data_IF_436943980981
#
_entry.id   IF_436943980981
#
_cell.length_a   1.000
_cell.length_b   1.000
_cell.length_c   1.000
_cell.angle_alpha   90.00
_cell.angle_beta   90.00
_cell.angle_gamma   90.00
#
_symmetry.space_group_name_H-M   'P 1'
#
loop_
_entity.id
_entity.type
_entity.pdbx_description
1 polymer ?
#
# COMPACT_ATOMS: atom_id res chain seq x y z
N UNK A 1 -19.71 31.05 -17.20
CA UNK A 1 -19.55 29.67 -17.61
C UNK A 1 -18.35 30.18 -18.70
N UNK A 2 -17.30 29.00 -18.30
CA UNK A 2 -16.03 28.87 -18.37
C UNK A 2 -14.91 27.01 -18.51
N UNK A 3 -15.03 27.17 -19.64
CA UNK A 3 -14.85 25.42 -20.79
C UNK A 3 -14.02 24.76 -19.66
N UNK A 4 -14.45 23.23 -19.25
CA UNK A 4 -12.99 22.71 -19.00
C UNK A 4 -12.71 22.11 -20.57
N UNK A 5 -11.17 22.63 -20.31
CA UNK A 5 -10.76 21.93 -21.70
C UNK A 5 -10.67 20.32 -21.12
N UNK A 6 -10.99 19.47 -22.12
CA UNK A 6 -11.16 18.17 -22.38
C UNK A 6 -9.49 17.62 -23.45
N UNK A 7 -8.79 16.63 -21.86
CA UNK A 7 -7.79 16.37 -23.34
C UNK A 7 -7.97 15.28 -23.16
N UNK A 8 -8.16 14.69 -24.02
CA UNK A 8 -8.13 13.00 -24.72
C UNK A 8 -7.06 13.26 -25.18
N UNK A 9 -6.08 12.08 -24.58
CA UNK A 9 -5.07 11.85 -25.64
C UNK A 9 -5.17 10.26 -25.28
N UNK A 10 -5.29 9.59 -26.30
CA UNK A 10 -5.60 8.09 -26.25
C UNK A 10 -4.15 7.11 -26.20
N UNK A 11 -4.36 6.09 -25.82
CA UNK A 11 -3.52 4.78 -25.81
C UNK A 11 -1.69 4.46 -25.93
N UNK A 12 -1.57 4.39 -24.55
CA UNK A 12 -0.90 3.39 -24.16
C UNK A 12 -0.49 2.97 -22.78
N UNK A 13 -1.16 1.75 -21.69
CA UNK A 13 -0.97 1.24 -20.75
C UNK A 13 -0.23 2.60 -19.70
N UNK A 14 -1.51 3.09 -18.66
CA UNK A 14 -0.67 3.53 -17.17
C UNK A 14 -1.87 3.77 -16.81
N UNK A 15 -1.87 3.98 -15.23
CA UNK A 15 -3.40 4.09 -14.69
C UNK A 15 -3.11 5.34 -15.00
N UNK A 16 -3.67 6.51 -15.17
CA UNK A 16 -4.11 7.85 -14.88
C UNK A 16 -5.13 8.22 -13.68
N UNK A 17 -3.81 8.07 -12.63
CA UNK A 17 -4.75 9.01 -11.52
C UNK A 17 -3.91 10.20 -11.78
N UNK A 18 -5.44 10.77 -12.00
CA UNK A 18 -5.00 12.35 -12.01
C UNK A 18 -4.92 13.13 -10.82
N UNK A 19 -4.05 13.42 -10.60
CA UNK A 19 -3.69 14.53 -9.53
C UNK A 19 -2.93 15.52 -10.08
N UNK A 20 -4.29 16.50 -10.16
CA UNK A 20 -3.84 17.92 -10.41
C UNK A 20 -2.64 18.75 -9.38
N UNK A 21 -1.82 17.98 -8.87
CA UNK A 21 -1.11 18.81 -8.25
C UNK A 21 0.07 19.62 -9.24
N UNK A 22 0.34 20.44 -8.96
CA UNK A 22 1.47 21.42 -9.53
C UNK A 22 2.51 20.79 -8.42
N UNK A 23 3.79 20.21 -9.79
CA UNK A 23 5.26 19.80 -9.12
C UNK A 23 5.76 20.98 -7.94
N UNK A 24 4.95 21.98 -7.47
CA UNK A 24 5.91 22.64 -6.25
C UNK A 24 4.71 22.70 -5.06
N UNK A 25 3.56 22.32 -4.87
CA UNK A 25 2.98 21.93 -3.83
C UNK A 25 3.26 21.10 -2.63
N UNK A 26 3.46 21.04 -2.00
CA UNK A 26 3.80 20.02 -0.53
C UNK A 26 2.32 19.29 -0.03
N UNK A 27 2.52 17.50 -1.15
CA UNK A 27 1.04 16.95 -1.11
C UNK A 27 0.68 17.29 0.07
N UNK A 28 -0.67 17.15 -0.01
CA UNK A 28 -1.41 17.09 1.58
C UNK A 28 -1.79 16.09 1.46
N UNK A 29 -0.74 15.40 3.18
CA UNK A 29 -1.16 14.19 3.30
C UNK A 29 -2.60 13.71 3.92
N UNK A 30 -3.58 13.20 2.73
CA UNK A 30 -5.00 13.41 3.44
C UNK A 30 -4.97 11.51 3.72
N UNK A 31 -6.55 10.80 3.62
CA UNK A 31 -6.49 9.64 3.94
C UNK A 31 -6.30 8.98 2.70
N UNK A 32 -6.89 9.46 1.56
CA UNK A 32 -6.67 8.86 0.42
C UNK A 32 -5.28 9.18 -0.27
N UNK A 33 -4.32 9.70 0.11
CA UNK A 33 -2.58 10.31 0.39
C UNK A 33 -2.35 8.65 0.48
N UNK A 34 -2.80 8.31 1.67
CA UNK A 34 -1.89 6.94 2.52
C UNK A 34 -2.41 6.25 1.74
N UNK A 35 -4.05 6.08 1.55
CA UNK A 35 -4.44 4.38 0.71
C UNK A 35 -3.67 4.58 -0.56
N UNK A 36 -3.55 5.39 -1.55
CA UNK A 36 -2.97 5.62 -2.75
C UNK A 36 -1.55 4.83 -2.84
N UNK A 37 -1.04 4.76 -2.02
CA UNK A 37 0.64 4.38 -1.55
C UNK A 37 0.25 3.13 -0.82
N UNK A 38 -0.35 3.10 -0.07
CA UNK A 38 -0.41 1.50 0.05
C UNK A 38 -1.39 0.35 -0.60
N UNK A 39 -2.05 0.89 -1.59
CA UNK A 39 -2.38 -0.03 -3.06
C UNK A 39 -1.21 0.06 -3.83
N UNK A 40 -0.51 0.59 -3.81
CA UNK A 40 0.85 0.35 -4.61
C UNK A 40 1.71 -0.48 -4.38
N UNK A 41 2.34 -0.20 -2.71
CA UNK A 41 3.26 -1.20 -2.06
C UNK A 41 2.41 -2.40 -2.18
N UNK A 42 1.12 -2.80 -1.48
CA UNK A 42 0.48 -4.22 -1.66
C UNK A 42 0.38 -5.01 -2.82
N UNK A 43 0.59 -4.30 -3.71
CA UNK A 43 0.28 -4.57 -5.31
C UNK A 43 2.26 -5.30 -5.79
N UNK A 44 3.11 -4.24 -5.02
CA UNK A 44 4.90 -4.39 -5.20
C UNK A 44 4.84 -5.78 -4.14
N UNK A 45 4.17 -5.93 -3.27
CA UNK A 45 4.78 -6.68 -2.26
C UNK A 45 3.80 -8.43 -2.60
N UNK A 46 2.71 -8.05 -3.22
CA UNK A 46 2.56 -9.55 -3.96
C UNK A 46 2.89 -10.17 -5.01
N UNK A 47 3.91 -8.85 -5.87
CA UNK A 47 4.63 -9.58 -7.31
C UNK A 47 5.87 -9.79 -6.24
N UNK A 48 6.07 -9.46 -5.17
CA UNK A 48 7.68 -9.92 -4.52
C UNK A 48 7.31 -11.31 -3.82
N UNK A 49 6.32 -11.66 -3.51
CA UNK A 49 5.63 -13.36 -2.82
C UNK A 49 5.49 -14.03 -4.45
N UNK A 50 4.83 -13.81 -5.06
CA UNK A 50 5.04 -14.53 -6.52
C UNK A 50 6.43 -15.02 -7.11
N UNK A 51 7.19 -13.89 -7.19
CA UNK A 51 8.39 -14.05 -7.64
C UNK A 51 9.39 -14.78 -6.98
N UNK A 52 9.05 -15.06 -5.56
CA UNK A 52 9.84 -15.99 -4.43
C UNK A 52 10.93 -15.77 -4.29
N UNK A 53 11.28 -13.90 -4.17
CA UNK A 53 12.77 -13.42 -4.54
C UNK A 53 13.12 -12.79 -2.51
N UNK A 54 13.42 -13.38 -2.25
CA UNK A 54 13.85 -12.99 -0.90
C UNK A 54 14.21 -11.50 -0.58
N UNK A 55 15.73 -11.19 -1.61
CA UNK A 55 16.11 -10.32 -1.39
C UNK A 55 15.32 -8.71 -2.08
N UNK A 56 13.92 -8.95 -2.75
CA UNK A 56 13.14 -8.12 -2.90
C UNK A 56 12.26 -7.74 -1.76
N UNK A 57 12.03 -8.39 -1.08
CA UNK A 57 10.97 -8.61 0.28
C UNK A 57 11.49 -7.76 1.30
N UNK A 58 13.04 -8.23 1.13
CA UNK A 58 13.72 -7.57 2.52
C UNK A 58 14.09 -6.06 1.78
N UNK A 59 14.51 -5.91 0.57
CA UNK A 59 14.46 -4.22 0.27
C UNK A 59 12.80 -3.55 0.50
N UNK A 60 12.17 -4.08 0.26
CA UNK A 60 10.52 -3.64 0.34
C UNK A 60 10.04 -3.69 1.48
N UNK A 61 10.32 -4.13 2.24
CA UNK A 61 10.52 -4.36 4.09
C UNK A 61 11.50 -2.65 5.05
N UNK A 62 12.42 -2.61 3.98
CA UNK A 62 13.57 -1.56 4.94
C UNK A 62 12.35 -0.13 4.56
N UNK A 63 12.46 0.12 2.93
CA UNK A 63 12.01 1.03 2.24
C UNK A 63 10.62 1.28 3.06
N UNK A 64 9.69 0.26 3.75
CA UNK A 64 8.41 0.78 4.16
C UNK A 64 8.64 0.77 5.73
N UNK A 65 9.70 0.80 6.40
CA UNK A 65 10.57 1.28 7.43
C UNK A 65 9.98 2.73 7.43
N UNK A 66 11.72 3.06 6.17
CA UNK A 66 11.78 4.62 5.97
C UNK A 66 10.46 5.42 5.72
N UNK A 67 9.67 4.87 5.20
CA UNK A 67 8.26 4.90 4.56
C UNK A 67 7.66 5.50 5.84
N UNK A 68 7.39 4.47 6.76
CA UNK A 68 6.83 4.59 8.19
C UNK A 68 6.96 5.67 9.31
N UNK A 69 8.37 5.84 9.41
CA UNK A 69 9.06 7.04 10.05
C UNK A 69 8.76 8.35 9.33
N UNK A 70 9.19 8.25 7.81
CA UNK A 70 8.32 9.46 7.41
C UNK A 70 6.47 9.92 7.60
N UNK A 71 6.05 8.92 7.09
CA UNK A 71 4.27 8.53 7.70
C UNK A 71 3.81 8.82 8.92
N UNK A 72 4.41 8.04 9.82
CA UNK A 72 3.95 8.21 10.79
C UNK A 72 4.16 9.72 11.88
N UNK A 73 5.40 10.37 12.03
CA UNK A 73 5.75 11.58 12.11
C UNK A 73 5.01 12.96 11.57
N UNK A 74 4.10 12.85 10.48
CA UNK A 74 3.38 13.69 9.83
C UNK A 74 2.08 13.18 9.92
N UNK A 75 1.37 11.98 10.33
CA UNK A 75 0.40 11.49 10.71
C UNK A 75 -0.50 11.88 11.82
N UNK A 76 0.41 12.18 12.85
CA UNK A 76 -0.27 13.12 13.83
C UNK A 76 -0.76 14.13 13.67
N UNK A 77 -0.69 14.79 12.56
CA UNK A 77 -1.26 16.33 12.27
C UNK A 77 -2.57 15.86 11.35
N UNK A 78 -2.65 14.65 10.86
CA UNK A 78 -3.50 15.19 9.94
C UNK A 78 -4.87 13.84 9.86
N UNK A 79 -6.18 14.11 9.43
CA UNK A 79 -7.19 13.22 9.16
C UNK A 79 -7.04 11.82 8.77
N UNK A 80 -5.73 11.29 8.74
CA UNK A 80 -5.49 10.04 8.02
C UNK A 80 -4.73 8.89 8.67
N UNK A 81 -4.82 9.00 9.76
CA UNK A 81 -4.03 8.01 10.64
C UNK A 81 -4.27 6.96 10.72
N UNK A 82 -5.80 6.39 10.38
CA UNK A 82 -6.10 5.03 9.82
C UNK A 82 -5.67 4.25 8.90
N UNK A 83 -5.46 4.84 7.45
CA UNK A 83 -4.93 4.89 6.37
C UNK A 83 -3.57 4.94 6.57
N UNK A 84 -2.99 5.57 7.49
CA UNK A 84 -1.49 5.75 7.45
C UNK A 84 -0.73 4.37 8.13
N UNK A 85 -1.32 3.69 8.98
CA UNK A 85 -1.47 2.49 9.54
C UNK A 85 -0.86 1.45 8.58
N UNK A 86 -1.17 1.71 7.46
CA UNK A 86 -1.42 0.00 6.10
C UNK A 86 0.26 0.56 5.83
N UNK A 87 0.87 1.27 6.02
CA UNK A 87 2.19 0.66 5.67
C UNK A 87 2.81 0.48 6.37
N UNK A 88 2.64 0.48 8.10
CA UNK A 88 3.18 -0.35 8.87
C UNK A 88 2.80 -1.86 8.62
N UNK A 89 1.37 -2.00 8.67
CA UNK A 89 0.84 -3.32 8.81
C UNK A 89 1.90 -4.06 7.28
N UNK A 90 2.07 -3.54 6.09
CA UNK A 90 2.62 -3.89 5.13
C UNK A 90 4.07 -4.37 5.41
N UNK A 91 4.55 -3.23 6.32
CA UNK A 91 6.49 -3.74 6.65
C UNK A 91 6.08 -4.90 7.53
N UNK A 92 4.93 -5.44 8.20
CA UNK A 92 5.21 -6.72 8.87
C UNK A 92 4.90 -8.05 8.16
N UNK A 93 4.12 -7.66 7.26
CA UNK A 93 3.93 -8.68 6.41
C UNK A 93 5.14 -8.46 5.44
N UNK A 94 5.94 -7.97 4.99
CA UNK A 94 7.24 -8.08 4.43
C UNK A 94 8.11 -8.66 5.30
N UNK A 95 8.31 -8.45 6.24
CA UNK A 95 9.11 -8.61 7.25
C UNK A 95 9.08 -10.68 7.32
N UNK A 96 7.19 -11.03 7.81
CA UNK A 96 7.10 -12.38 8.13
C UNK A 96 6.95 -13.30 7.11
N UNK A 97 6.46 -12.77 5.87
CA UNK A 97 7.13 -13.33 4.30
C UNK A 97 8.74 -13.41 4.52
N UNK A 98 9.17 -12.50 4.05
CA UNK A 98 11.06 -12.74 4.08
C UNK A 98 11.40 -13.58 5.39
N UNK A 99 11.27 -13.73 6.39
CA UNK A 99 11.59 -14.97 7.36
C UNK A 99 11.14 -16.28 6.84
N UNK A 100 9.71 -16.34 6.16
CA UNK A 100 9.18 -17.43 5.98
C UNK A 100 9.82 -17.79 4.55
N UNK A 101 10.05 -17.08 3.69
CA UNK A 101 11.09 -17.48 2.34
C UNK A 101 12.29 -17.80 2.92
N UNK A 102 12.82 -17.21 3.15
CA UNK A 102 14.74 -17.22 4.01
C UNK A 102 14.81 -18.43 4.48
N UNK A 103 14.04 -18.59 5.41
CA UNK A 103 14.42 -19.58 6.71
C UNK A 103 13.73 -21.02 5.91
N UNK A 104 12.91 -20.98 5.12
CA UNK A 104 11.99 -21.96 4.67
C UNK A 104 11.37 -22.84 5.95
N UNK A 105 11.08 -22.11 7.33
CA UNK A 105 10.13 -23.04 8.08
C UNK A 105 8.85 -22.47 7.68
N UNK A 106 8.03 -23.28 8.40
CA UNK A 106 6.57 -23.91 8.18
C UNK A 106 6.22 -22.30 9.49
N UNK A 107 6.63 -21.28 9.26
CA UNK A 107 4.87 -20.20 9.81
C UNK A 107 4.64 -19.26 8.61
N UNK A 108 3.33 -20.36 7.64
CA UNK A 108 2.84 -19.49 6.86
C UNK A 108 1.16 -18.89 7.50
N UNK A 109 1.78 -18.87 9.21
CA UNK A 109 0.15 -18.99 10.21
C UNK A 109 0.85 -17.35 10.52
N UNK A 110 1.65 -16.91 10.49
CA UNK A 110 2.30 -16.01 11.07
C UNK A 110 2.12 -14.39 9.87
N UNK A 111 2.80 -15.19 8.36
CA UNK A 111 2.14 -13.82 7.43
C UNK A 111 0.49 -13.96 7.23
N UNK A 112 0.17 -15.08 7.64
CA UNK A 112 -1.26 -15.49 7.13
C UNK A 112 -1.86 -13.89 8.32
N UNK A 113 -1.62 -14.02 9.38
CA UNK A 113 -1.69 -13.32 10.51
C UNK A 113 -1.67 -11.61 10.35
N UNK A 114 -0.54 -11.66 10.04
CA UNK A 114 -0.25 -9.93 9.36
C UNK A 114 -1.10 -9.75 8.21
N UNK A 115 -0.73 -10.57 7.12
CA UNK A 115 -2.07 -10.08 6.08
C UNK A 115 -3.88 -10.01 6.34
N UNK A 116 -4.08 -10.74 7.60
CA UNK A 116 -5.36 -10.56 8.25
C UNK A 116 -5.76 -9.49 8.59
N UNK A 117 -4.45 -9.02 9.63
CA UNK A 117 -4.53 -7.82 10.15
C UNK A 117 -4.19 -6.25 9.03
N UNK A 118 -3.26 -6.57 8.26
CA UNK A 118 -3.75 -5.76 6.80
C UNK A 118 -4.71 -5.49 6.85
N UNK A 119 -5.57 -6.31 5.88
CA UNK A 119 -6.95 -6.47 5.12
C UNK A 119 -7.59 -5.99 6.30
N UNK A 120 -7.78 -5.96 7.97
CA UNK A 120 -8.77 -5.18 8.87
C UNK A 120 -8.76 -4.08 8.73
N UNK A 121 -7.56 -3.38 8.73
CA UNK A 121 -7.01 -1.95 8.45
C UNK A 121 -7.26 -1.27 7.49
N UNK A 122 -7.31 -1.99 6.08
CA UNK A 122 -7.42 -1.43 5.06
C UNK A 122 -8.99 -1.40 4.84
N UNK A 123 -9.85 -2.04 5.25
CA UNK A 123 -11.33 -2.46 5.18
C UNK A 123 -11.72 -1.23 6.28
N UNK A 124 -11.36 -0.79 7.10
CA UNK A 124 -11.40 0.61 8.39
C UNK A 124 -10.94 2.16 7.34
N UNK A 125 -9.73 1.92 6.87
CA UNK A 125 -9.42 2.92 5.86
C UNK A 125 -10.37 3.05 4.51
N UNK A 126 -10.81 2.47 4.28
CA UNK A 126 -11.65 2.56 2.77
C UNK A 126 -12.80 2.57 3.30
N UNK A 127 -13.77 2.82 4.59
CA UNK A 127 -14.46 3.76 5.53
C UNK A 127 -14.53 4.83 5.59
N UNK A 128 -13.27 5.35 5.72
CA UNK A 128 -13.07 6.92 5.73
C UNK A 128 -13.51 8.64 4.81
N UNK A 129 -13.60 9.08 5.49
CA UNK A 129 -14.47 10.23 4.23
C UNK A 129 -13.36 10.43 3.43
N UNK A 130 -13.55 11.08 2.14
CA UNK A 130 -12.45 11.48 1.27
C UNK A 130 -11.95 9.79 0.78
N UNK A 131 -11.84 8.64 1.07
CA UNK A 131 -11.28 8.02 0.51
C UNK A 131 -12.14 7.31 -0.82
N UNK A 132 -11.64 7.08 -1.94
CA UNK A 132 -11.55 6.59 -2.86
C UNK A 132 -11.49 5.34 -3.21
N UNK A 133 -12.10 4.28 -3.29
CA UNK A 133 -11.86 2.72 -2.96
C UNK A 133 -11.26 2.44 -4.43
N UNK A 134 -10.32 1.87 -4.70
CA UNK A 134 -9.94 0.85 -5.93
C UNK A 134 -10.72 -0.44 -5.68
N UNK A 135 -11.50 -0.60 -6.88
CA UNK A 135 -11.91 -2.16 -6.93
C UNK A 135 -10.88 -3.12 -7.31
N UNK A 136 -10.64 -4.23 -6.28
CA UNK A 136 -9.82 -4.94 -6.81
C UNK A 136 -9.51 -6.24 -5.47
N UNK A 137 -9.68 -7.49 -6.17
CA UNK A 137 -9.70 -8.56 -5.32
C UNK A 137 -8.32 -9.25 -5.21
N UNK A 138 -8.41 -8.58 -3.30
CA UNK A 138 -7.07 -9.36 -2.44
C UNK A 138 -7.35 -10.49 -2.16
N UNK A 139 -6.38 -11.74 -2.18
CA UNK A 139 -6.53 -13.10 -1.58
C UNK A 139 -6.87 -13.31 -0.30
N UNK A 140 -7.70 -13.91 -0.09
CA UNK A 140 -8.08 -14.06 1.56
C UNK A 140 -7.34 -14.19 2.88
N UNK A 141 -6.24 -15.39 2.11
CA UNK A 141 -4.59 -15.83 2.92
C UNK A 141 -3.52 -15.78 2.09
N UNK A 142 -2.50 -15.43 2.56
CA UNK A 142 -1.37 -15.18 1.95
C UNK A 142 -1.15 -16.37 1.33
N UNK A 143 -1.29 -17.58 2.20
CA UNK A 143 -1.12 -18.72 1.33
C UNK A 143 -1.39 -18.55 -0.25
N UNK A 144 -2.45 -18.37 -0.45
CA UNK A 144 -2.50 -18.24 -2.03
C UNK A 144 -1.70 -17.55 -2.99
N UNK A 145 -0.91 -17.03 -2.62
CA UNK A 145 0.13 -16.67 -3.24
C UNK A 145 1.01 -16.78 -3.42
N UNK A 146 1.91 -18.07 -2.58
CA UNK A 146 3.08 -19.06 -2.25
C UNK A 146 3.06 -19.72 -3.61
#
# INVERSE_FOLDING_TARGET
>A
MKAAAKVVLGAASGALLVSSAGADQPKRLTAQSFYDRAVVVEMVLIDAIRSNKPRRLLTLYDALLDEYDVTWGRAAEADGRVCARLISALAVVAATVHDHVEQRTEPSSMANSAWVNYRRDLAQCEKQPGVVVFDRKLPEKLSEVF
#
